data_IF_797717173173
#
_entry.id   IF_797717173173
#
_cell.length_a   1.000
_cell.length_b   1.000
_cell.length_c   1.000
_cell.angle_alpha   90.00
_cell.angle_beta   90.00
_cell.angle_gamma   90.00
#
_symmetry.space_group_name_H-M   'P 1'
#
loop_
_entity.id
_entity.type
_entity.pdbx_description
1 polymer ?
#
# COMPACT_ATOMS: atom_id res chain seq x y z
N UNK A 1 -2.47 8.08 23.90
CA UNK A 1 -3.33 7.91 23.32
C UNK A 1 -4.78 8.34 23.67
N UNK A 2 -5.91 9.01 23.80
CA UNK A 2 -6.27 9.12 24.55
C UNK A 2 -7.81 7.97 23.99
N UNK A 3 -8.72 7.48 25.20
CA UNK A 3 -9.44 5.89 25.22
C UNK A 3 -10.80 6.74 25.64
N UNK A 4 -11.91 6.09 25.64
CA UNK A 4 -13.45 6.09 26.00
C UNK A 4 -13.75 4.50 26.33
N UNK A 5 -14.17 4.64 27.86
CA UNK A 5 -14.31 3.24 28.60
C UNK A 5 -15.96 3.06 28.34
N UNK A 6 -16.17 2.35 27.29
CA UNK A 6 -17.93 1.79 26.90
C UNK A 6 -17.75 0.55 27.84
N UNK A 7 -18.92 0.55 29.01
CA UNK A 7 -19.37 -0.46 29.95
C UNK A 7 -20.41 -1.17 28.99
N UNK A 8 -20.31 -2.26 29.37
CA UNK A 8 -21.02 -3.48 28.87
C UNK A 8 -20.72 -3.75 27.13
N UNK A 9 -19.67 -3.27 26.88
CA UNK A 9 -19.74 -3.34 24.78
C UNK A 9 -18.52 -4.35 24.67
N UNK A 10 -18.20 -5.17 25.98
CA UNK A 10 -17.24 -6.43 25.63
C UNK A 10 -17.95 -7.46 25.56
N UNK A 11 -17.29 -8.87 24.93
CA UNK A 11 -17.64 -9.82 24.30
C UNK A 11 -17.99 -10.44 26.04
N UNK A 12 -18.60 -11.35 25.63
CA UNK A 12 -19.27 -12.20 26.57
C UNK A 12 -17.59 -13.23 27.57
N UNK A 13 -17.33 -13.48 26.58
CA UNK A 13 -15.62 -14.08 27.27
C UNK A 13 -14.73 -13.27 27.80
N UNK A 14 -14.42 -11.68 27.50
CA UNK A 14 -14.08 -10.97 28.18
C UNK A 14 -13.83 -9.50 28.12
N UNK A 15 -13.07 -8.46 28.51
CA UNK A 15 -12.88 -7.28 28.05
C UNK A 15 -12.50 -7.03 26.58
N UNK A 16 -12.25 -6.22 25.75
CA UNK A 16 -12.08 -5.69 24.73
C UNK A 16 -11.46 -4.53 24.60
N UNK A 17 -10.38 -4.09 23.19
CA UNK A 17 -9.65 -2.99 23.10
C UNK A 17 -10.22 -2.89 21.63
N UNK A 18 -11.01 -1.82 21.55
CA UNK A 18 -11.26 -1.29 20.10
C UNK A 18 -10.53 -0.12 19.58
N UNK A 19 -10.00 -0.40 18.04
CA UNK A 19 -9.20 0.54 17.86
C UNK A 19 -10.34 1.22 16.12
N UNK A 20 -10.67 2.56 16.03
CA UNK A 20 -11.69 3.29 15.58
C UNK A 20 -10.85 4.00 14.71
N UNK A 21 -10.73 3.81 13.24
CA UNK A 21 -10.35 4.85 12.32
C UNK A 21 -11.52 5.85 12.03
N UNK A 22 -11.39 7.54 11.86
CA UNK A 22 -12.03 8.26 10.73
C UNK A 22 -11.71 8.54 9.82
N UNK A 23 -13.12 8.41 9.18
CA UNK A 23 -12.93 8.84 7.57
C UNK A 23 -12.71 10.55 7.82
N UNK A 24 -12.48 10.71 6.09
CA UNK A 24 -12.98 11.99 5.45
C UNK A 24 -13.99 12.72 6.20
N UNK A 25 -14.95 12.34 5.95
CA UNK A 25 -16.47 12.53 6.52
C UNK A 25 -16.94 12.82 7.80
N UNK A 26 -15.82 12.45 8.42
CA UNK A 26 -15.73 12.06 10.31
C UNK A 26 -16.74 10.65 10.63
N UNK A 27 -16.74 9.70 9.86
CA UNK A 27 -17.23 8.55 10.03
C UNK A 27 -16.48 7.52 10.98
N UNK A 28 -16.72 7.13 12.02
CA UNK A 28 -15.87 5.45 13.02
C UNK A 28 -16.03 4.81 12.40
N UNK A 29 -15.15 4.10 11.93
CA UNK A 29 -15.02 2.87 11.84
C UNK A 29 -14.10 1.98 12.56
N UNK A 30 -14.68 0.95 13.15
CA UNK A 30 -13.47 0.25 13.86
C UNK A 30 -13.15 -0.81 12.98
N UNK A 31 -12.00 -0.91 13.10
CA UNK A 31 -10.78 -1.61 12.09
C UNK A 31 -10.46 -2.51 13.51
N UNK A 32 -9.22 -1.92 14.43
CA UNK A 32 -8.32 -3.55 14.94
C UNK A 32 -9.02 -3.47 16.32
N UNK A 33 -8.89 -4.78 17.00
CA UNK A 33 -9.29 -4.92 18.28
C UNK A 33 -7.84 -6.27 18.86
N UNK A 34 -8.25 -5.91 20.22
CA UNK A 34 -7.74 -6.60 21.04
C UNK A 34 -8.45 -7.24 22.02
N UNK A 35 -8.82 -8.99 21.95
CA UNK A 35 -9.88 -9.42 23.06
C UNK A 35 -9.42 -10.27 23.67
N UNK A 36 -9.61 -9.99 25.24
CA UNK A 36 -8.86 -10.83 25.99
C UNK A 36 -9.79 -11.94 26.08
N UNK A 37 -9.47 -13.35 25.92
CA UNK A 37 -10.92 -14.23 26.20
C UNK A 37 -10.04 -15.22 27.43
N UNK A 38 -11.05 -15.38 28.35
CA UNK A 38 -11.20 -16.31 29.76
C UNK A 38 -11.49 -17.24 29.76
N UNK A 39 -12.41 -17.75 28.62
CA UNK A 39 -13.77 -18.59 28.73
C UNK A 39 -13.05 -20.05 27.79
N UNK A 40 -12.70 -19.85 26.38
CA UNK A 40 -12.65 -20.30 25.26
C UNK A 40 -11.42 -21.08 25.29
N UNK A 41 -10.14 -20.82 26.23
CA UNK A 41 -8.79 -21.71 26.78
C UNK A 41 -9.23 -23.41 27.71
N UNK A 42 -10.80 -22.93 28.63
CA UNK A 42 -11.38 -23.95 29.41
C UNK A 42 -12.06 -24.56 28.42
N UNK A 43 -12.77 -24.30 28.08
CA UNK A 43 -13.81 -25.10 27.30
C UNK A 43 -13.06 -26.27 26.28
N UNK A 44 -11.60 -25.84 25.84
CA UNK A 44 -11.25 -26.29 24.76
C UNK A 44 -9.86 -26.70 26.01
N UNK A 45 -9.69 -27.22 26.39
CA UNK A 45 -8.93 -27.88 27.59
C UNK A 45 -7.38 -27.30 27.52
N UNK A 46 -6.99 -26.06 26.53
CA UNK A 46 -6.01 -25.74 26.55
C UNK A 46 -5.28 -25.75 28.33
N UNK A 47 -4.01 -26.21 28.42
CA UNK A 47 -3.45 -25.87 29.95
C UNK A 47 -2.18 -25.94 29.53
N UNK A 48 -1.27 -25.23 29.89
CA UNK A 48 0.19 -24.87 30.72
C UNK A 48 0.46 -25.53 32.10
N UNK A 49 1.84 -25.66 32.03
CA UNK A 49 2.27 -25.65 33.17
C UNK A 49 3.09 -24.49 33.80
N UNK A 50 2.50 -23.82 35.07
CA UNK A 50 3.52 -22.73 35.49
C UNK A 50 4.24 -22.91 35.89
N UNK A 51 4.86 -22.01 36.70
CA UNK A 51 6.60 -21.87 37.50
C UNK A 51 6.40 -22.68 38.88
N UNK A 52 5.45 -22.86 39.29
CA UNK A 52 4.74 -24.03 40.43
C UNK A 52 4.85 -25.28 40.20
N UNK A 53 4.56 -25.53 38.32
CA UNK A 53 4.28 -27.31 37.94
C UNK A 53 2.56 -27.47 38.25
N UNK A 54 2.21 -26.50 38.35
CA UNK A 54 0.90 -26.85 38.15
C UNK A 54 0.26 -26.33 36.88
N UNK A 55 -1.24 -27.35 36.50
CA UNK A 55 -1.55 -27.44 35.25
C UNK A 55 -2.40 -26.02 35.29
N UNK A 56 -2.51 -24.84 34.78
CA UNK A 56 -4.03 -23.93 34.34
C UNK A 56 -3.90 -23.89 32.83
N UNK A 57 -5.07 -22.92 32.90
CA UNK A 57 -5.65 -22.19 31.85
C UNK A 57 -5.34 -21.22 31.15
N UNK A 58 -4.56 -21.32 30.34
CA UNK A 58 -3.82 -20.17 29.28
C UNK A 58 -5.07 -18.80 29.37
N UNK A 59 -4.69 -17.38 29.24
CA UNK A 59 -5.51 -16.39 28.66
C UNK A 59 -5.24 -16.58 27.64
N UNK A 60 -6.28 -16.22 26.71
CA UNK A 60 -6.29 -16.02 25.10
C UNK A 60 -6.38 -14.43 24.44
N UNK A 61 -5.39 -14.52 23.52
CA UNK A 61 -5.85 -12.74 23.46
C UNK A 61 -6.15 -13.42 21.52
N UNK A 62 -7.30 -12.43 21.15
CA UNK A 62 -7.81 -12.50 19.93
C UNK A 62 -7.29 -11.40 19.08
N UNK A 63 -6.47 -11.27 17.84
CA UNK A 63 -6.46 -9.57 17.46
C UNK A 63 -6.32 -9.82 15.98
N UNK A 64 -7.42 -8.46 15.46
CA UNK A 64 -7.10 -7.90 14.53
C UNK A 64 -6.55 -6.84 14.26
N UNK A 65 -6.45 -6.77 13.21
CA UNK A 65 -5.53 -5.28 12.27
C UNK A 65 -6.18 -4.50 11.77
N UNK A 66 -6.96 -4.96 11.15
CA UNK A 66 -7.67 -4.11 9.81
C UNK A 66 -9.30 -4.36 10.06
N UNK A 67 -9.32 -5.35 10.90
CA UNK A 67 -10.89 -6.14 10.96
C UNK A 67 -11.29 -6.31 9.35
N UNK A 68 -12.35 -6.49 8.49
CA UNK A 68 -12.00 -6.61 7.25
C UNK A 68 -11.44 -5.86 5.99
N UNK A 69 -10.57 -6.41 5.46
CA UNK A 69 -9.89 -6.13 4.10
C UNK A 69 -10.46 -4.75 3.40
N UNK A 70 -11.61 -5.53 2.89
CA UNK A 70 -12.50 -4.60 2.27
C UNK A 70 -12.67 -3.71 2.68
N UNK A 71 -13.12 -3.22 4.02
CA UNK A 71 -13.53 -2.31 4.58
C UNK A 71 -12.61 -1.42 5.04
N UNK A 72 -11.20 -1.68 5.24
CA UNK A 72 -10.02 -1.17 5.58
C UNK A 72 -9.57 -0.47 3.89
N UNK A 73 -9.65 -1.26 3.12
CA UNK A 73 -9.28 -0.64 1.86
C UNK A 73 -10.37 0.32 1.10
N UNK A 74 -11.62 0.01 1.38
CA UNK A 74 -12.70 1.36 0.86
C UNK A 74 -12.08 2.38 1.74
N UNK A 75 -11.71 2.53 3.18
CA UNK A 75 -11.65 3.89 4.05
C UNK A 75 -10.43 4.15 3.34
N UNK A 76 -9.21 3.34 3.00
CA UNK A 76 -8.30 3.88 2.42
C UNK A 76 -8.15 4.37 0.88
N UNK A 77 -9.12 3.80 0.30
CA UNK A 77 -8.81 4.78 -0.79
C UNK A 77 -9.75 5.75 -0.76
N UNK A 78 -11.24 5.97 0.00
CA UNK A 78 -11.66 6.93 0.07
C UNK A 78 -10.70 8.17 0.75
N UNK A 79 -9.73 7.97 1.61
CA UNK A 79 -8.55 8.75 2.28
C UNK A 79 -8.21 9.71 1.24
N UNK A 80 -7.71 9.12 0.58
CA UNK A 80 -6.77 9.16 -0.46
C UNK A 80 -6.78 9.75 -1.89
N UNK A 81 -8.53 9.94 -2.03
CA UNK A 81 -9.24 9.96 -3.41
C UNK A 81 -9.12 9.29 -4.57
N UNK A 82 -8.51 7.93 -4.12
CA UNK A 82 -7.93 6.94 -5.19
C UNK A 82 -6.58 6.74 -5.44
N UNK A 83 -5.98 8.38 -5.10
CA UNK A 83 -4.76 8.42 -5.51
C UNK A 83 -3.84 7.95 -4.32
N UNK A 84 -3.45 7.02 -4.44
CA UNK A 84 -2.81 6.35 -3.04
C UNK A 84 -0.92 6.81 -3.32
N UNK A 85 -0.02 6.62 -2.09
CA UNK A 85 0.94 7.12 -1.93
C UNK A 85 1.41 5.84 -3.03
N UNK A 86 2.97 6.33 -3.58
CA UNK A 86 3.49 5.43 -4.62
C UNK A 86 3.74 4.24 -3.84
N UNK A 87 4.36 4.12 -2.65
CA UNK A 87 4.58 2.42 -2.42
C UNK A 87 3.41 1.75 -2.07
N UNK A 88 2.29 2.13 -2.01
CA UNK A 88 0.82 1.61 -2.08
C UNK A 88 0.16 1.15 -3.56
N UNK A 89 0.40 2.01 -4.12
CA UNK A 89 0.04 2.39 -5.70
C UNK A 89 0.23 0.67 -6.00
N UNK A 90 -0.96 0.17 -6.61
CA UNK A 90 -1.10 -0.97 -7.33
C UNK A 90 0.17 -1.41 -8.84
N UNK A 91 -0.15 -0.07 -10.01
CA UNK A 91 1.13 0.34 -10.53
C UNK A 91 2.31 1.74 -10.28
N UNK A 92 2.75 1.35 -10.01
CA UNK A 92 3.76 2.84 -9.25
C UNK A 92 4.35 3.70 -10.78
N UNK A 93 4.54 2.88 -11.85
CA UNK A 93 4.99 3.76 -13.20
C UNK A 93 4.44 3.22 -14.20
N UNK A 94 3.82 3.91 -15.31
CA UNK A 94 3.36 3.79 -16.38
C UNK A 94 4.57 3.87 -17.66
N UNK A 95 5.07 3.39 -18.15
CA UNK A 95 5.94 3.45 -19.47
C UNK A 95 5.77 3.96 -20.24
N UNK A 96 5.81 4.84 -21.41
CA UNK A 96 4.78 5.29 -22.66
C UNK A 96 5.88 5.36 -23.52
N UNK A 97 6.18 4.39 -24.34
CA UNK A 97 7.09 4.67 -25.45
C UNK A 97 6.09 5.35 -26.39
N UNK A 98 6.93 6.49 -27.08
CA UNK A 98 5.91 7.34 -27.87
C UNK A 98 5.59 6.26 -29.40
N UNK A 99 6.49 5.54 -29.83
CA UNK A 99 5.87 4.79 -31.14
C UNK A 99 6.52 2.91 -30.78
N UNK A 100 6.08 2.67 -31.61
CA UNK A 100 6.23 1.09 -31.69
C UNK A 100 7.83 0.57 -31.83
N UNK A 101 9.11 1.59 -32.20
CA UNK A 101 10.12 1.31 -32.34
C UNK A 101 10.84 1.74 -30.72
N UNK A 102 10.38 2.26 -29.79
CA UNK A 102 10.81 2.44 -28.57
C UNK A 102 10.31 1.56 -27.75
N UNK A 103 9.21 0.55 -28.38
CA UNK A 103 8.60 -0.87 -27.22
C UNK A 103 9.83 -1.36 -26.46
N UNK A 104 10.90 -2.03 -27.19
CA UNK A 104 12.09 -2.56 -26.72
C UNK A 104 13.07 -2.03 -25.50
N UNK A 105 13.51 -0.39 -25.67
CA UNK A 105 13.60 -0.12 -24.98
C UNK A 105 12.70 -0.05 -23.30
N UNK A 106 11.29 0.33 -23.65
CA UNK A 106 10.29 0.68 -22.66
C UNK A 106 10.16 -1.12 -21.80
N UNK A 107 10.22 -1.64 -22.59
CA UNK A 107 10.07 -3.21 -21.76
C UNK A 107 11.58 -3.69 -20.98
N UNK A 108 12.63 -3.08 -21.72
CA UNK A 108 14.22 -3.10 -20.80
C UNK A 108 13.78 -2.34 -19.96
N UNK A 109 13.41 -1.05 -19.61
CA UNK A 109 13.34 -0.30 -18.23
C UNK A 109 11.84 -0.65 -17.44
N UNK A 110 11.05 -1.36 -18.13
CA UNK A 110 10.31 -2.29 -16.85
C UNK A 110 11.06 -3.21 -16.42
N UNK A 111 11.63 -4.06 -17.09
CA UNK A 111 12.85 -5.00 -16.30
C UNK A 111 13.78 -4.50 -15.34
N UNK A 112 14.27 -3.09 -15.59
CA UNK A 112 14.87 -2.82 -14.91
C UNK A 112 14.08 -2.39 -13.64
N UNK A 113 13.42 -1.71 -13.81
CA UNK A 113 12.40 -0.78 -12.24
C UNK A 113 12.09 -2.55 -11.57
N UNK A 114 11.54 -3.38 -12.17
CA UNK A 114 11.28 -4.52 -11.43
C UNK A 114 12.05 -4.84 -10.58
N UNK A 115 13.25 -4.95 -10.87
CA UNK A 115 14.39 -5.45 -10.51
C UNK A 115 14.72 -4.86 -9.22
N UNK A 116 14.70 -3.52 -9.49
CA UNK A 116 14.56 -2.30 -8.26
C UNK A 116 13.22 -2.78 -6.97
N UNK A 117 12.49 -3.36 -7.49
CA UNK A 117 11.28 -3.53 -6.64
C UNK A 117 10.30 -2.93 -7.11
N UNK A 118 10.29 -2.28 -7.88
CA UNK A 118 8.93 -1.52 -8.51
C UNK A 118 7.84 -2.43 -9.19
N UNK A 119 6.48 -1.87 -9.86
CA UNK A 119 5.31 -2.36 -10.34
C UNK A 119 5.35 -1.53 -11.26
N UNK A 120 6.26 -1.77 -12.85
CA UNK A 120 5.87 -1.01 -13.77
C UNK A 120 4.56 -1.59 -14.90
N UNK A 121 4.53 -0.61 -15.54
CA UNK A 121 3.23 -1.13 -16.63
C UNK A 121 3.76 -0.97 -17.93
N UNK A 122 3.92 -1.42 -18.88
CA UNK A 122 4.28 -0.77 -20.06
C UNK A 122 2.67 -0.68 -20.76
N UNK A 123 2.18 0.60 -21.48
CA UNK A 123 1.26 0.71 -22.45
C UNK A 123 1.65 1.30 -23.77
N UNK A 124 1.56 0.80 -24.84
CA UNK A 124 1.66 1.21 -26.32
C UNK A 124 0.15 0.69 -27.12
N UNK A 125 -0.30 0.56 -26.51
CA UNK A 125 -2.21 0.63 -27.29
C UNK A 125 -2.53 2.00 -27.12
N UNK A 126 -3.37 2.20 -28.33
CA UNK A 126 -3.42 3.80 -28.64
C UNK A 126 -2.60 4.83 -28.52
N UNK A 127 -3.34 5.92 -28.93
CA UNK A 127 -2.13 7.31 -28.95
C UNK A 127 -1.61 7.77 -28.05
N UNK A 128 0.13 8.35 -27.93
CA UNK A 128 -0.08 8.63 -26.49
C UNK A 128 -0.34 9.84 -25.65
N UNK A 129 -0.98 10.74 -26.40
CA UNK A 129 -2.18 11.57 -25.31
C UNK A 129 -3.27 10.58 -24.95
N UNK A 130 -3.76 9.68 -25.20
CA UNK A 130 -4.47 8.81 -24.40
C UNK A 130 -4.08 7.85 -23.53
N UNK A 131 -3.23 7.78 -24.05
CA UNK A 131 -2.20 6.61 -22.94
C UNK A 131 -1.64 7.65 -21.35
N UNK A 132 -1.40 8.55 -21.57
CA UNK A 132 -1.42 9.57 -20.27
C UNK A 132 -2.46 10.11 -19.99
N UNK A 133 -3.44 10.47 -20.75
CA UNK A 133 -4.93 10.75 -19.79
C UNK A 133 -5.19 9.20 -18.91
N UNK A 134 -5.07 7.90 -19.49
CA UNK A 134 -5.72 6.99 -18.80
C UNK A 134 -4.59 6.83 -17.34
N UNK A 135 -3.57 6.61 -17.75
CA UNK A 135 -2.41 6.94 -16.59
C UNK A 135 -2.82 7.74 -15.65
N UNK A 136 -3.23 9.14 -15.83
CA UNK A 136 -3.66 10.24 -15.00
C UNK A 136 -4.97 9.73 -14.25
N UNK A 137 -5.95 9.35 -15.10
CA UNK A 137 -7.18 8.76 -14.62
C UNK A 137 -7.27 7.44 -13.67
N UNK A 138 -6.18 6.91 -13.88
CA UNK A 138 -5.92 5.52 -12.99
C UNK A 138 -5.07 6.33 -11.59
N UNK A 139 -5.03 7.12 -11.45
CA UNK A 139 -3.59 7.77 -10.18
C UNK A 139 -2.37 7.35 -10.38
N UNK A 140 -1.92 6.51 -11.56
CA UNK A 140 -0.66 6.41 -11.93
C UNK A 140 0.45 7.07 -11.36
N UNK A 141 1.16 6.96 -10.07
CA UNK A 141 1.86 8.41 -9.26
C UNK A 141 2.75 8.92 -10.73
N UNK A 142 3.84 7.80 -11.39
CA UNK A 142 4.70 8.17 -12.29
C UNK A 142 4.34 8.09 -13.29
N UNK A 143 4.83 8.70 -14.53
CA UNK A 143 4.75 8.63 -16.19
C UNK A 143 6.00 8.75 -16.68
N UNK A 144 6.85 7.71 -17.24
CA UNK A 144 7.86 7.59 -17.92
C UNK A 144 7.50 7.20 -19.43
N UNK A 145 8.03 8.76 -20.14
CA UNK A 145 7.91 8.63 -21.47
C UNK A 145 9.41 8.75 -22.33
N UNK A 146 9.69 7.94 -23.46
CA UNK A 146 10.49 6.76 -24.25
C UNK A 146 10.08 7.74 -25.46
N UNK A 147 10.70 8.42 -26.06
CA UNK A 147 10.95 8.69 -27.32
C UNK A 147 12.25 8.30 -28.18
N UNK A 148 12.21 8.71 -29.75
CA UNK A 148 13.76 8.15 -30.37
C UNK A 148 14.47 8.82 -29.37
N UNK A 149 14.50 10.49 -28.89
CA UNK A 149 14.98 11.04 -28.60
C UNK A 149 16.25 11.04 -27.00
N UNK A 150 15.13 10.40 -26.52
CA UNK A 150 15.29 9.47 -24.88
C UNK A 150 16.15 8.38 -25.10
N UNK A 151 16.00 7.88 -26.41
CA UNK A 151 16.58 6.44 -26.28
C UNK A 151 17.94 6.60 -26.33
N UNK A 152 17.78 7.34 -28.01
CA UNK A 152 19.36 7.45 -28.55
C UNK A 152 20.03 8.32 -27.38
N UNK A 153 19.61 9.06 -26.32
CA UNK A 153 20.43 9.77 -25.25
C UNK A 153 20.44 8.81 -23.81
N UNK A 154 19.96 7.91 -23.68
CA UNK A 154 19.70 7.02 -22.75
C UNK A 154 18.90 7.36 -21.58
N UNK A 155 18.44 8.42 -22.09
CA UNK A 155 17.69 9.53 -20.97
C UNK A 155 16.03 9.10 -20.69
N UNK A 156 15.14 9.39 -19.82
CA UNK A 156 13.88 9.29 -19.98
C UNK A 156 13.27 10.45 -19.42
N UNK A 157 11.93 10.90 -20.06
CA UNK A 157 11.03 11.85 -19.54
C UNK A 157 9.90 11.47 -18.19
N UNK A 158 10.67 11.62 -17.41
CA UNK A 158 9.65 11.49 -16.23
C UNK A 158 8.63 12.66 -16.00
N UNK A 159 7.55 11.93 -15.86
CA UNK A 159 6.14 13.19 -15.80
C UNK A 159 5.46 12.44 -14.44
N UNK A 160 4.84 13.41 -13.36
CA UNK A 160 4.64 13.38 -12.35
C UNK A 160 2.67 13.74 -12.29
N UNK A 161 2.20 13.69 -11.34
CA UNK A 161 0.60 14.09 -10.80
C UNK A 161 0.05 15.59 -11.61
N UNK A 162 1.30 16.44 -10.55
CA UNK A 162 1.75 17.63 -10.43
C UNK A 162 1.84 18.24 -12.12
N UNK A 163 2.07 17.58 -12.94
CA UNK A 163 2.26 17.78 -14.24
C UNK A 163 3.21 18.21 -14.64
N UNK A 164 4.58 18.06 -13.98
CA UNK A 164 5.91 18.33 -13.79
C UNK A 164 6.60 17.45 -14.63
N UNK A 165 7.98 17.55 -15.74
CA UNK A 165 8.25 16.83 -16.44
C UNK A 165 9.59 17.47 -16.52
N UNK A 166 10.58 16.23 -16.14
CA UNK A 166 11.68 16.16 -16.16
C UNK A 166 12.51 15.17 -17.17
N UNK A 167 13.65 15.46 -17.71
CA UNK A 167 14.38 14.27 -18.30
C UNK A 167 15.53 14.25 -17.47
N UNK A 168 15.55 12.78 -17.40
CA UNK A 168 16.54 12.13 -16.45
C UNK A 168 17.28 10.85 -17.02
N UNK A 169 18.66 10.80 -16.96
CA UNK A 169 19.30 9.30 -17.33
C UNK A 169 18.62 8.14 -16.54
N UNK A 170 18.47 7.29 -17.65
CA UNK A 170 17.76 6.12 -17.10
C UNK A 170 18.09 5.74 -15.37
N UNK A 171 19.51 5.63 -15.53
CA UNK A 171 19.41 4.71 -14.18
C UNK A 171 19.52 5.41 -13.01
N UNK A 172 19.20 7.13 -13.09
CA UNK A 172 18.86 7.87 -11.93
C UNK A 172 17.33 8.35 -11.86
N UNK A 173 16.61 8.18 -12.83
CA UNK A 173 15.33 7.66 -13.06
C UNK A 173 14.20 6.25 -12.42
N UNK A 174 15.52 5.45 -12.60
CA UNK A 174 15.45 4.06 -11.87
C UNK A 174 15.45 4.05 -10.29
N UNK A 175 16.71 4.53 -9.62
CA UNK A 175 17.03 5.31 -8.33
C UNK A 175 16.27 6.00 -7.77
N UNK A 176 15.46 7.07 -8.14
CA UNK A 176 14.92 7.95 -7.81
C UNK A 176 13.32 7.52 -7.44
N UNK A 177 13.13 6.56 -8.41
CA UNK A 177 11.33 5.43 -8.12
C UNK A 177 11.90 4.61 -7.67
N UNK A 178 12.95 4.32 -7.02
CA UNK A 178 12.93 3.21 -6.09
C UNK A 178 13.05 3.60 -4.75
N UNK A 179 13.39 5.17 -4.51
CA UNK A 179 13.49 5.71 -3.58
C UNK A 179 11.81 6.30 -2.59
N UNK A 180 11.08 6.78 -4.29
CA UNK A 180 10.17 7.63 -4.07
C UNK A 180 9.22 6.45 -3.40
N UNK A 181 8.85 5.24 -3.67
CA UNK A 181 8.33 4.14 -4.02
C UNK A 181 8.53 3.45 -2.84
N UNK A 182 9.48 3.61 -2.00
CA UNK A 182 9.80 2.81 -0.94
C UNK A 182 9.07 2.98 0.25
N UNK A 183 9.10 1.97 1.17
CA UNK A 183 7.81 2.17 2.20
C UNK A 183 8.07 2.90 3.23
N UNK A 184 7.58 3.47 4.03
CA UNK A 184 7.89 4.54 5.30
C UNK A 184 8.85 3.57 6.24
N UNK A 185 9.49 4.33 7.00
CA UNK A 185 10.17 3.74 8.40
C UNK A 185 9.07 3.89 9.14
N UNK A 186 8.66 3.16 9.95
CA UNK A 186 8.17 3.27 10.90
C UNK A 186 8.77 3.37 12.43
N UNK A 187 9.34 4.50 12.55
CA UNK A 187 9.94 4.26 14.08
C UNK A 187 8.84 4.09 15.14
N UNK A 188 8.73 3.05 15.86
CA UNK A 188 7.81 2.54 17.20
C UNK A 188 8.94 3.28 18.00
N UNK A 189 8.30 4.60 18.81
CA UNK A 189 8.74 4.94 19.73
C UNK A 189 7.79 5.00 20.74
#
# INVERSE_FOLDING_TARGET
MPYQVQDGAGAFYGPKLEFALRDRLGREWQCGTIQFDLVMPARFDLRYMDAAGERRHPVMLHRALYGSLERFLGILLEHHAGALPPWLAPVQAAILPVGAAELPAANALAAELRAAGLRPAVAADESLSRRIAEAHAHAIPFQLVLGAREVAAGTVTLRRADAAQVALPRADAVQQLAQRCARPHITVD
#
